data_IF_561597772402
#
_entry.id   IF_561597772402
#
_cell.length_a   1.000
_cell.length_b   1.000
_cell.length_c   1.000
_cell.angle_alpha   90.00
_cell.angle_beta   90.00
_cell.angle_gamma   90.00
#
_symmetry.space_group_name_H-M   'P 1'
#
loop_
_entity.id
_entity.type
_entity.pdbx_description
1 polymer ?
#
# COMPACT_ATOMS: atom_id res chain seq x y z
N UNK A 1 -67.86 43.46 -45.91
CA UNK A 1 -66.61 43.57 -45.11
C UNK A 1 -66.17 41.40 -44.90
N UNK A 2 -65.69 41.12 -45.61
CA UNK A 2 -65.26 39.73 -44.96
C UNK A 2 -63.54 39.31 -44.87
N UNK A 3 -63.48 39.37 -43.12
CA UNK A 3 -62.03 39.04 -42.41
C UNK A 3 -61.62 37.88 -43.04
N UNK A 4 -60.65 37.33 -43.65
CA UNK A 4 -59.62 36.19 -43.78
C UNK A 4 -59.58 35.87 -42.69
N UNK A 5 -59.26 34.63 -41.89
CA UNK A 5 -58.55 34.19 -41.08
C UNK A 5 -58.02 32.91 -41.61
N UNK A 6 -56.42 33.58 -41.55
CA UNK A 6 -55.26 32.34 -42.34
C UNK A 6 -55.03 31.72 -40.92
N UNK A 7 -55.05 30.37 -41.30
CA UNK A 7 -54.32 29.29 -39.90
C UNK A 7 -52.98 29.11 -40.08
N UNK A 8 -52.52 28.80 -39.26
CA UNK A 8 -51.13 28.70 -39.84
C UNK A 8 -50.31 27.47 -38.84
N UNK A 9 -50.68 26.11 -40.20
CA UNK A 9 -50.17 24.91 -39.31
C UNK A 9 -48.53 24.76 -39.06
N UNK A 10 -48.57 25.08 -37.71
CA UNK A 10 -46.98 24.60 -37.02
C UNK A 10 -46.61 23.24 -37.29
N UNK A 11 -46.22 22.79 -38.22
CA UNK A 11 -45.88 21.40 -38.08
C UNK A 11 -44.03 21.22 -37.30
N UNK A 12 -44.60 20.29 -35.81
CA UNK A 12 -43.09 20.20 -35.22
C UNK A 12 -42.77 18.99 -35.63
N UNK A 13 -41.70 18.99 -36.25
CA UNK A 13 -40.89 17.89 -36.52
C UNK A 13 -40.30 17.62 -35.17
N UNK A 14 -40.71 16.51 -34.71
CA UNK A 14 -39.94 15.81 -33.72
C UNK A 14 -38.88 15.05 -34.32
N UNK A 15 -37.97 15.35 -34.17
CA UNK A 15 -36.24 14.43 -34.62
C UNK A 15 -36.32 13.66 -33.33
N UNK A 16 -36.32 12.08 -33.52
CA UNK A 16 -35.86 11.23 -32.04
C UNK A 16 -34.37 11.31 -32.08
N UNK A 17 -34.30 11.84 -31.03
CA UNK A 17 -32.83 11.73 -30.31
C UNK A 17 -32.35 10.48 -29.87
N UNK A 18 -31.68 10.15 -31.06
CA UNK A 18 -30.82 8.93 -31.48
C UNK A 18 -29.71 9.52 -30.01
N UNK A 19 -30.37 8.99 -29.06
CA UNK A 19 -28.99 8.43 -27.67
C UNK A 19 -27.99 7.85 -28.42
N UNK A 20 -27.32 7.91 -28.88
CA UNK A 20 -25.98 7.27 -28.73
C UNK A 20 -25.36 7.06 -27.50
N UNK A 21 -25.88 5.53 -26.81
CA UNK A 21 -25.46 5.19 -25.68
C UNK A 21 -24.04 4.94 -26.06
N UNK A 22 -23.16 6.02 -25.26
CA UNK A 22 -22.02 6.04 -25.24
C UNK A 22 -21.27 4.55 -24.31
N UNK A 23 -20.90 4.11 -25.42
CA UNK A 23 -20.44 2.85 -24.21
C UNK A 23 -19.00 3.02 -23.23
N UNK A 24 -19.39 3.37 -21.86
CA UNK A 24 -18.60 3.93 -20.87
C UNK A 24 -17.32 2.40 -20.41
N UNK A 25 -16.38 2.90 -21.00
CA UNK A 25 -15.14 1.81 -20.62
C UNK A 25 -15.58 0.95 -19.26
N UNK A 26 -15.85 0.14 -18.74
CA UNK A 26 -16.05 -1.27 -17.71
C UNK A 26 -14.92 -0.57 -16.48
N UNK A 27 -15.35 0.50 -15.96
CA UNK A 27 -14.49 1.10 -14.51
C UNK A 27 -15.07 1.17 -13.45
N UNK A 28 -14.67 1.00 -12.18
CA UNK A 28 -15.02 0.79 -11.18
C UNK A 28 -14.99 2.61 -10.65
N UNK A 29 -15.87 3.71 -9.94
CA UNK A 29 -15.57 4.80 -9.74
C UNK A 29 -15.74 4.18 -8.08
N UNK A 30 -14.39 4.65 -7.63
CA UNK A 30 -14.59 4.36 -5.81
C UNK A 30 -15.05 5.68 -5.11
N UNK A 31 -15.74 5.43 -4.40
CA UNK A 31 -16.61 6.63 -3.83
C UNK A 31 -16.50 6.25 -2.44
N UNK A 32 -17.12 7.20 -1.42
CA UNK A 32 -16.99 6.36 -0.30
C UNK A 32 -18.11 6.16 0.13
N UNK A 33 -18.90 5.54 -0.87
CA UNK A 33 -20.44 4.69 -0.51
C UNK A 33 -19.97 3.17 -0.61
N UNK A 34 -20.88 2.57 -0.31
CA UNK A 34 -21.18 0.71 -0.46
C UNK A 34 -21.00 0.58 -2.29
N UNK A 35 -20.23 0.28 -2.52
CA UNK A 35 -19.54 -0.13 -3.87
C UNK A 35 -19.77 -1.45 -3.77
N UNK A 36 -21.19 -1.76 -4.69
CA UNK A 36 -21.58 -3.28 -5.19
C UNK A 36 -19.83 -3.66 -5.82
N UNK A 37 -19.34 -4.93 -5.61
CA UNK A 37 -18.09 -5.36 -6.22
C UNK A 37 -18.18 -5.87 -7.47
N UNK A 38 -17.58 -5.41 -8.54
CA UNK A 38 -17.44 -5.97 -10.25
C UNK A 38 -17.26 -7.81 -10.05
N UNK A 39 -18.46 -7.87 -10.50
CA UNK A 39 -17.91 -9.54 -10.66
C UNK A 39 -17.37 -9.69 -12.25
N UNK A 40 -15.72 -10.75 -11.81
CA UNK A 40 -14.98 -11.29 -12.75
C UNK A 40 -14.75 -12.32 -12.74
N UNK A 41 -14.14 -13.13 -13.60
CA UNK A 41 -13.81 -14.47 -13.98
C UNK A 41 -12.56 -14.27 -14.30
N UNK A 42 -12.05 -15.30 -13.53
CA UNK A 42 -10.39 -15.59 -13.79
C UNK A 42 -10.41 -17.08 -13.42
N UNK A 43 -10.37 -17.66 -14.86
CA UNK A 43 -10.42 -19.01 -15.48
C UNK A 43 -8.87 -19.52 -15.06
N UNK A 44 -8.62 -20.60 -14.68
CA UNK A 44 -7.36 -20.89 -14.56
C UNK A 44 -6.23 -20.54 -15.57
N UNK A 45 -5.12 -20.14 -14.99
CA UNK A 45 -4.46 -19.96 -16.76
C UNK A 45 -3.97 -21.03 -17.46
N UNK A 46 -3.76 -20.96 -18.54
CA UNK A 46 -3.23 -21.75 -19.28
C UNK A 46 -2.27 -22.62 -19.79
N UNK A 47 -1.28 -23.40 -19.69
CA UNK A 47 -0.23 -23.67 -19.37
C UNK A 47 0.52 -24.00 -21.02
N UNK A 48 1.19 -23.39 -21.90
CA UNK A 48 1.57 -23.53 -22.82
C UNK A 48 2.18 -25.07 -22.74
N UNK A 49 3.32 -25.13 -22.23
CA UNK A 49 4.18 -26.61 -21.82
C UNK A 49 3.82 -27.26 -20.65
N UNK A 50 4.07 -28.83 -20.27
CA UNK A 50 3.97 -29.05 -19.00
C UNK A 50 4.86 -28.57 -17.64
N UNK A 51 5.70 -28.27 -18.04
CA UNK A 51 6.57 -27.84 -16.89
C UNK A 51 6.46 -26.85 -16.04
N UNK A 52 5.24 -25.55 -16.86
CA UNK A 52 4.69 -24.54 -16.28
C UNK A 52 3.11 -24.60 -15.13
N UNK A 53 2.56 -26.05 -15.59
CA UNK A 53 0.86 -26.34 -15.32
C UNK A 53 0.89 -25.88 -13.98
N UNK A 54 1.53 -26.19 -12.62
CA UNK A 54 1.29 -25.48 -11.14
C UNK A 54 1.56 -23.90 -11.47
N UNK A 55 2.64 -23.79 -11.80
CA UNK A 55 3.03 -22.13 -11.86
C UNK A 55 1.64 -21.39 -12.50
N UNK A 56 0.94 -21.50 -13.51
CA UNK A 56 -0.11 -21.09 -14.18
C UNK A 56 -1.18 -20.93 -13.21
N UNK A 57 -1.37 -22.28 -12.60
CA UNK A 57 -2.64 -22.16 -11.93
C UNK A 57 -2.28 -21.45 -10.49
N UNK A 58 -0.88 -21.13 -10.22
CA UNK A 58 -0.67 -20.34 -9.02
C UNK A 58 -1.28 -18.83 -9.43
N UNK A 59 -0.28 -18.33 -10.24
CA UNK A 59 -0.45 -17.35 -11.10
C UNK A 59 -1.86 -16.91 -10.73
N UNK A 60 -3.02 -17.16 -11.72
CA UNK A 60 -4.66 -16.94 -11.95
C UNK A 60 -4.75 -17.28 -10.30
N UNK A 61 -4.81 -17.96 -9.50
CA UNK A 61 -4.90 -18.13 -7.89
C UNK A 61 -4.42 -16.67 -7.04
N UNK A 62 -3.47 -16.20 -7.19
CA UNK A 62 -3.01 -15.37 -6.95
C UNK A 62 -3.38 -13.93 -6.87
N UNK A 63 -3.88 -13.74 -8.25
CA UNK A 63 -4.22 -12.68 -9.30
C UNK A 63 -6.01 -12.14 -8.32
N UNK A 64 -6.47 -13.46 -8.60
CA UNK A 64 -7.98 -13.48 -8.32
C UNK A 64 -7.72 -13.17 -6.60
N UNK A 65 -7.06 -13.79 -5.74
CA UNK A 65 -7.26 -13.65 -4.19
C UNK A 65 -6.58 -12.12 -3.82
N UNK A 66 -5.18 -11.40 -4.74
CA UNK A 66 -5.56 -10.17 -4.72
C UNK A 66 -6.33 -9.22 -4.68
N UNK A 67 -6.74 -9.18 -5.87
CA UNK A 67 -8.14 -8.33 -6.67
C UNK A 67 -9.24 -8.61 -5.18
N UNK A 68 -9.41 -10.21 -4.74
CA UNK A 68 -10.79 -10.00 -3.84
C UNK A 68 -10.23 -9.63 -2.62
N UNK A 69 -9.33 -9.57 -2.52
CA UNK A 69 -8.64 -8.67 -0.97
C UNK A 69 -8.80 -7.40 -1.02
N UNK A 70 -9.51 -6.43 -2.63
CA UNK A 70 -9.33 -4.94 -2.29
C UNK A 70 -10.84 -4.62 -1.78
N UNK A 71 -12.13 -5.87 -1.83
CA UNK A 71 -13.32 -5.48 -1.61
C UNK A 71 -14.01 -5.37 -2.94
N UNK A 72 -13.37 -4.82 -3.76
CA UNK A 72 -13.80 -3.74 -5.25
C UNK A 72 -14.64 -5.29 -6.38
N UNK A 73 -13.65 -6.07 -5.94
CA UNK A 73 -14.21 -7.47 -6.85
C UNK A 73 -15.11 -8.29 -6.40
N UNK A 74 -15.43 -9.04 -7.25
CA UNK A 74 -16.02 -10.36 -6.92
C UNK A 74 -15.94 -11.43 -8.20
N UNK A 75 -14.97 -12.47 -7.64
CA UNK A 75 -14.78 -13.35 -8.25
C UNK A 75 -15.35 -14.48 -8.54
N UNK A 76 -16.04 -14.71 -9.23
CA UNK A 76 -17.00 -15.98 -9.94
C UNK A 76 -16.38 -17.35 -10.07
N UNK A 77 -16.83 -18.42 -9.20
CA UNK A 77 -15.73 -19.47 -9.18
C UNK A 77 -15.69 -20.22 -10.58
N UNK A 78 -14.96 -20.69 -10.50
CA UNK A 78 -14.87 -21.98 -11.68
C UNK A 78 -15.51 -22.81 -12.14
N UNK A 79 -16.61 -23.55 -10.68
CA UNK A 79 -17.66 -24.12 -11.39
C UNK A 79 -18.42 -23.69 -11.69
N UNK A 80 -18.81 -22.20 -11.70
CA UNK A 80 -19.92 -21.59 -12.19
C UNK A 80 -20.10 -21.38 -13.77
N UNK A 81 -18.78 -21.55 -14.44
CA UNK A 81 -18.59 -21.15 -15.93
C UNK A 81 -19.30 -22.60 -17.03
N UNK A 82 -19.73 -21.63 -17.62
CA UNK A 82 -20.69 -22.40 -18.79
C UNK A 82 -19.56 -22.41 -19.86
N UNK A 83 -18.41 -21.63 -19.93
CA UNK A 83 -17.65 -22.03 -21.09
C UNK A 83 -16.30 -22.23 -20.41
N UNK A 84 -15.20 -23.38 -20.86
CA UNK A 84 -13.82 -23.24 -20.48
C UNK A 84 -13.74 -22.53 -21.66
N UNK A 85 -12.05 -21.66 -21.43
CA UNK A 85 -10.98 -20.98 -21.99
C UNK A 85 -10.01 -22.17 -22.00
N UNK A 86 -10.00 -23.06 -23.47
CA UNK A 86 -8.55 -24.21 -23.95
C UNK A 86 -8.18 -23.63 -24.51
N UNK A 87 -7.74 -22.47 -25.48
CA UNK A 87 -6.94 -21.81 -26.42
C UNK A 87 -6.93 -19.93 -25.90
N UNK A 88 -5.54 -19.80 -25.88
CA UNK A 88 -5.43 -18.04 -25.39
C UNK A 88 -5.79 -17.22 -26.73
N UNK A 89 -5.98 -17.68 -27.94
CA UNK A 89 -6.22 -17.02 -28.98
C UNK A 89 -7.21 -17.15 -29.30
N UNK A 90 -8.12 -17.94 -28.86
CA UNK A 90 -9.24 -18.47 -29.73
C UNK A 90 -10.89 -17.05 -28.94
N UNK A 91 -11.40 -16.94 -29.79
CA UNK A 91 -12.76 -15.91 -29.34
C UNK A 91 -13.21 -16.05 -28.41
N UNK A 92 -13.99 -15.25 -27.88
CA UNK A 92 -14.53 -15.57 -26.48
C UNK A 92 -16.32 -15.30 -26.72
N UNK A 93 -16.67 -16.90 -26.16
CA UNK A 93 -18.30 -17.05 -26.25
C UNK A 93 -18.88 -15.97 -25.62
N UNK A 94 -18.70 -14.54 -25.63
CA UNK A 94 -19.42 -13.61 -24.75
C UNK A 94 -20.70 -13.70 -24.39
N UNK A 95 -21.45 -14.22 -24.97
CA UNK A 95 -22.90 -14.94 -24.61
C UNK A 95 -22.74 -15.91 -23.08
N UNK A 96 -21.97 -16.77 -22.95
CA UNK A 96 -21.85 -17.82 -21.75
C UNK A 96 -21.92 -16.74 -20.91
N UNK A 97 -20.56 -15.68 -20.88
CA UNK A 97 -19.97 -14.86 -19.46
C UNK A 97 -21.06 -14.24 -19.05
N UNK A 98 -21.81 -13.28 -20.13
CA UNK A 98 -22.91 -12.23 -20.02
C UNK A 98 -23.83 -13.19 -19.23
N UNK A 99 -24.33 -14.38 -19.18
CA UNK A 99 -25.52 -15.63 -18.78
C UNK A 99 -25.36 -15.32 -17.37
N UNK A 100 -23.96 -15.37 -16.76
CA UNK A 100 -23.52 -15.99 -15.75
C UNK A 100 -23.26 -14.35 -14.89
N UNK A 101 -23.29 -13.18 -15.61
CA UNK A 101 -23.32 -12.06 -15.36
C UNK A 101 -21.86 -11.90 -14.85
N UNK A 102 -20.69 -12.60 -15.20
CA UNK A 102 -19.37 -11.61 -15.49
C UNK A 102 -19.14 -10.15 -15.83
N UNK A 103 -18.56 -9.30 -15.75
CA UNK A 103 -18.31 -8.27 -16.64
C UNK A 103 -16.99 -8.14 -16.89
N UNK A 104 -16.07 -8.48 -16.08
CA UNK A 104 -14.21 -8.53 -16.33
C UNK A 104 -14.28 -9.67 -16.38
N UNK A 105 -13.40 -10.47 -17.62
CA UNK A 105 -12.90 -11.59 -17.41
C UNK A 105 -11.31 -11.44 -17.77
N UNK A 106 -10.60 -12.30 -17.15
CA UNK A 106 -9.02 -12.36 -16.86
C UNK A 106 -8.40 -13.46 -17.39
N UNK A 107 -8.03 -13.77 -18.92
CA UNK A 107 -7.69 -14.92 -19.61
C UNK A 107 -6.10 -14.89 -19.51
N UNK A 108 -5.32 -16.14 -19.49
CA UNK A 108 -3.36 -15.97 -19.55
C UNK A 108 -3.39 -17.12 -19.82
N UNK A 109 -2.21 -17.42 -20.46
CA UNK A 109 -1.48 -17.87 -20.47
C UNK A 109 0.42 -17.97 -20.05
N UNK A 110 0.62 -19.42 -19.83
CA UNK A 110 2.00 -19.16 -19.36
C UNK A 110 3.11 -20.30 -20.64
N UNK A 111 4.14 -19.83 -20.41
CA UNK A 111 4.85 -20.56 -21.01
C UNK A 111 6.72 -20.28 -20.53
N UNK A 112 7.94 -20.51 -21.19
CA UNK A 112 9.39 -20.20 -20.51
C UNK A 112 9.89 -20.47 -21.53
N UNK A 113 10.46 -19.27 -22.25
CA UNK A 113 11.24 -18.73 -23.39
C UNK A 113 12.88 -18.85 -23.06
N UNK A 114 13.27 -19.33 -24.04
CA UNK A 114 14.83 -19.31 -23.76
C UNK A 114 15.52 -17.98 -24.63
N UNK A 115 14.39 -17.35 -24.72
CA UNK A 115 14.99 -15.99 -25.60
C UNK A 115 15.74 -14.87 -24.03
N UNK A 116 16.33 -14.48 -24.61
CA UNK A 116 17.08 -13.41 -22.89
C UNK A 116 16.22 -11.84 -23.38
N UNK A 117 15.69 -11.75 -22.50
CA UNK A 117 14.96 -10.48 -22.36
C UNK A 117 15.52 -9.30 -20.74
N UNK A 118 15.57 -7.99 -21.50
CA UNK A 118 16.45 -7.12 -19.88
C UNK A 118 15.58 -7.83 -18.66
N UNK A 119 14.86 -8.19 -18.63
CA UNK A 119 13.80 -8.44 -17.18
C UNK A 119 14.10 -10.03 -16.66
N UNK A 120 15.53 -10.85 -17.59
CA UNK A 120 15.53 -12.15 -17.45
C UNK A 120 17.16 -12.34 -17.84
N UNK A 121 17.90 -12.71 -16.62
CA UNK A 121 19.02 -13.13 -17.12
C UNK A 121 19.66 -14.92 -17.06
N UNK A 122 18.24 -15.37 -16.54
CA UNK A 122 18.68 -17.28 -16.41
C UNK A 122 18.33 -17.74 -17.15
N UNK A 123 19.49 -19.11 -17.23
CA UNK A 123 20.13 -19.65 -17.91
C UNK A 123 19.12 -20.80 -18.07
N UNK A 124 18.33 -20.52 -16.78
CA UNK A 124 16.83 -21.74 -17.55
C UNK A 124 15.62 -21.24 -18.84
N UNK A 125 15.95 -19.76 -18.61
CA UNK A 125 15.24 -19.29 -19.32
C UNK A 125 13.99 -18.46 -18.77
N UNK A 126 13.11 -17.37 -19.67
CA UNK A 126 12.01 -16.51 -18.29
C UNK A 126 11.30 -17.33 -18.77
N UNK A 127 10.29 -16.83 -17.46
CA UNK A 127 8.58 -17.01 -17.66
C UNK A 127 8.42 -15.93 -18.12
N UNK A 128 7.51 -16.70 -18.87
CA UNK A 128 6.32 -15.87 -19.62
C UNK A 128 5.08 -15.61 -19.40
N UNK A 129 4.40 -14.54 -18.97
CA UNK A 129 2.93 -14.51 -18.73
C UNK A 129 2.23 -14.01 -20.03
N UNK A 130 1.70 -14.07 -20.89
CA UNK A 130 0.52 -13.58 -21.38
C UNK A 130 -0.95 -13.22 -20.87
N UNK A 131 -1.41 -12.26 -20.91
CA UNK A 131 -2.91 -12.53 -20.16
C UNK A 131 -3.57 -11.42 -21.15
N UNK A 132 -5.09 -11.01 -21.18
CA UNK A 132 -5.78 -10.52 -21.48
C UNK A 132 -6.99 -10.31 -20.42
N UNK A 133 -7.30 -9.13 -20.28
CA UNK A 133 -8.75 -8.21 -19.59
C UNK A 133 -9.54 -8.41 -20.66
N UNK A 134 -10.67 -8.16 -20.65
CA UNK A 134 -12.56 -8.65 -21.23
C UNK A 134 -13.22 -7.50 -20.21
N UNK A 135 -13.53 -6.98 -21.29
CA UNK A 135 -15.16 -6.31 -20.98
C UNK A 135 -15.95 -7.20 -21.29
N UNK A 136 -17.12 -8.06 -21.29
CA UNK A 136 -17.72 -8.70 -21.86
C UNK A 136 -18.79 -8.10 -22.19
N UNK A 137 -19.73 -6.86 -21.58
CA UNK A 137 -20.81 -6.16 -21.70
C UNK A 137 -20.55 -5.85 -23.27
N UNK A 138 -19.11 -5.00 -23.44
CA UNK A 138 -18.25 -4.23 -24.91
C UNK A 138 -18.15 -4.96 -25.88
N UNK A 139 -17.98 -6.57 -25.35
CA UNK A 139 -16.60 -7.05 -26.05
C UNK A 139 -15.71 -6.76 -26.67
N UNK A 140 -15.09 -5.90 -25.61
CA UNK A 140 -13.57 -5.12 -26.22
C UNK A 140 -12.90 -5.72 -25.05
N UNK A 141 -11.22 -5.78 -25.82
CA UNK A 141 -10.05 -6.22 -25.02
C UNK A 141 -9.63 -5.33 -23.94
N UNK A 142 -9.71 -4.78 -22.95
CA UNK A 142 -9.43 -3.62 -21.99
C UNK A 142 -7.72 -3.46 -22.06
N UNK A 143 -7.22 -4.69 -21.63
CA UNK A 143 -5.01 -4.63 -21.62
C UNK A 143 -5.34 -6.15 -22.62
N UNK A 144 -3.96 -5.92 -23.20
CA UNK A 144 -3.25 -7.31 -23.16
C UNK A 144 -1.90 -7.23 -23.61
N UNK A 145 -1.34 -7.64 -22.40
CA UNK A 145 0.41 -7.55 -22.27
C UNK A 145 0.87 -9.01 -21.83
N UNK A 146 2.35 -8.94 -21.77
CA UNK A 146 3.31 -10.01 -21.88
C UNK A 146 4.03 -9.73 -20.69
N UNK A 147 4.01 -10.55 -19.82
CA UNK A 147 4.94 -10.01 -18.34
C UNK A 147 6.23 -10.96 -18.25
N UNK A 148 7.60 -10.66 -18.52
CA UNK A 148 8.94 -11.78 -18.03
C UNK A 148 9.35 -11.57 -16.62
N UNK A 149 9.77 -12.46 -16.41
CA UNK A 149 10.53 -12.59 -15.21
C UNK A 149 11.59 -13.65 -15.06
N UNK A 150 12.12 -14.34 -14.08
CA UNK A 150 13.00 -15.47 -13.24
C UNK A 150 11.85 -16.35 -12.98
N UNK A 151 11.80 -17.68 -13.65
CA UNK A 151 10.86 -18.59 -13.25
C UNK A 151 10.73 -18.90 -11.48
N UNK A 152 11.74 -18.51 -10.92
CA UNK A 152 11.58 -18.50 -9.38
C UNK A 152 10.33 -17.52 -8.70
N UNK A 153 10.20 -16.48 -9.75
CA UNK A 153 9.21 -14.59 -9.85
C UNK A 153 7.89 -14.22 -9.82
N UNK A 154 7.49 -16.23 -10.31
CA UNK A 154 6.36 -16.26 -10.52
C UNK A 154 4.88 -15.24 -9.81
N UNK A 155 5.23 -15.35 -8.25
CA UNK A 155 4.53 -13.88 -7.04
C UNK A 155 4.67 -12.57 -7.86
N UNK A 156 5.80 -12.21 -7.88
CA UNK A 156 6.16 -11.47 -8.79
C UNK A 156 5.48 -10.51 -9.84
N UNK A 157 5.52 -11.42 -10.55
CA UNK A 157 4.31 -11.28 -12.34
C UNK A 157 2.92 -11.26 -11.79
N UNK A 158 2.40 -12.51 -10.69
CA UNK A 158 1.05 -12.32 -10.42
C UNK A 158 0.88 -10.73 -9.68
N UNK A 159 1.53 -10.32 -9.02
CA UNK A 159 1.15 -8.91 -8.28
C UNK A 159 0.97 -7.89 -9.48
N UNK A 160 2.25 -8.07 -10.18
CA UNK A 160 2.10 -7.17 -11.65
C UNK A 160 1.32 -7.16 -12.46
N UNK A 161 0.15 -8.40 -12.78
CA UNK A 161 -0.93 -8.80 -13.45
C UNK A 161 -2.15 -7.94 -12.78
N UNK A 162 -2.16 -8.25 -10.90
CA UNK A 162 -2.87 -7.73 -10.48
C UNK A 162 -2.99 -5.88 -10.68
N UNK A 163 -1.72 -5.37 -10.43
CA UNK A 163 -1.67 -4.31 -10.49
C UNK A 163 -2.07 -3.23 -12.03
N UNK A 164 -1.98 -4.06 -12.85
CA UNK A 164 -2.34 -3.80 -14.21
C UNK A 164 -4.13 -3.86 -14.45
N UNK A 165 -4.25 -4.92 -14.04
CA UNK A 165 -6.06 -5.00 -13.77
C UNK A 165 -6.86 -4.27 -12.91
N UNK A 166 -6.37 -3.84 -11.54
CA UNK A 166 -6.55 -2.72 -11.08
C UNK A 166 -6.62 -1.37 -11.57
N UNK A 167 -5.62 -1.01 -11.98
CA UNK A 167 -5.55 0.49 -12.72
C UNK A 167 -6.39 0.62 -14.14
N UNK A 168 -6.76 -0.69 -14.48
CA UNK A 168 -7.30 -0.45 -15.86
C UNK A 168 -8.83 -0.41 -15.08
N UNK A 169 -9.21 -1.21 -13.89
CA UNK A 169 -10.87 -1.18 -13.77
C UNK A 169 -11.17 -0.16 -12.64
N UNK A 170 -9.95 0.83 -11.93
CA UNK A 170 -10.23 1.72 -10.88
C UNK A 170 -9.43 3.11 -11.07
N UNK A 171 -8.46 2.62 -12.27
CA UNK A 171 -8.18 4.11 -12.65
C UNK A 171 -6.80 4.51 -11.40
N UNK A 172 -6.94 4.03 -10.28
CA UNK A 172 -5.75 3.90 -9.36
C UNK A 172 -4.51 2.96 -9.54
N UNK A 173 -3.23 3.57 -9.32
CA UNK A 173 -2.71 2.45 -9.20
C UNK A 173 -2.47 1.30 -7.96
N UNK A 174 -2.12 0.22 -8.62
CA UNK A 174 -2.05 -1.01 -7.69
C UNK A 174 -1.49 -0.56 -6.52
N UNK A 175 -1.18 -1.92 -5.99
CA UNK A 175 0.08 -2.02 -4.60
C UNK A 175 0.60 -3.15 -3.98
N UNK A 176 0.09 -4.44 -5.03
CA UNK A 176 0.50 -5.74 -4.81
C UNK A 176 1.55 -5.74 -4.66
N UNK A 177 2.33 -5.34 -5.97
CA UNK A 177 4.24 -5.98 -6.56
C UNK A 177 4.86 -4.66 -5.69
N UNK A 178 4.34 -4.94 -4.07
CA UNK A 178 5.02 -4.34 -2.67
C UNK A 178 5.60 -5.16 -1.65
N UNK A 179 6.38 -4.84 -0.94
CA UNK A 179 7.01 -5.29 0.18
C UNK A 179 6.64 -4.67 1.45
N UNK A 180 7.10 -5.72 2.62
CA UNK A 180 6.09 -4.87 4.11
C UNK A 180 7.47 -5.46 4.92
N UNK A 181 8.46 -4.19 5.26
CA UNK A 181 9.04 -4.34 6.60
C UNK A 181 8.74 -4.10 7.60
N UNK A 182 8.88 -5.06 8.81
CA UNK A 182 8.34 -5.19 10.16
C UNK A 182 9.49 -5.59 11.20
N UNK A 183 9.15 -5.22 12.34
CA UNK A 183 9.51 -6.03 13.30
C UNK A 183 8.61 -7.09 13.71
N UNK A 184 9.43 -8.69 13.72
CA UNK A 184 8.64 -9.90 13.72
C UNK A 184 9.06 -10.61 15.46
N UNK A 185 8.45 -10.29 16.00
CA UNK A 185 8.36 -10.38 17.69
C UNK A 185 7.98 -11.96 18.09
N UNK A 186 8.97 -12.32 19.30
CA UNK A 186 8.47 -13.53 19.46
C UNK A 186 9.44 -13.98 21.24
N UNK A 187 8.30 -14.82 22.19
CA UNK A 187 8.60 -14.65 23.43
C UNK A 187 7.70 -14.47 24.09
N UNK A 188 7.84 -14.55 25.54
CA UNK A 188 6.89 -13.51 26.30
C UNK A 188 6.78 -11.72 26.39
N UNK A 189 5.74 -11.35 26.62
CA UNK A 189 6.19 -9.95 26.45
C UNK A 189 6.83 -8.88 27.28
N UNK A 190 7.32 -10.07 27.95
CA UNK A 190 8.41 -8.98 29.23
C UNK A 190 9.80 -9.52 28.99
N UNK A 191 10.32 -10.43 27.71
CA UNK A 191 11.65 -10.92 27.18
C UNK A 191 11.16 -11.01 25.59
N UNK A 192 10.58 -10.14 24.84
CA UNK A 192 10.48 -10.14 23.42
C UNK A 192 11.93 -9.91 22.89
N UNK A 193 12.30 -11.21 22.03
CA UNK A 193 13.44 -10.98 21.14
C UNK A 193 12.51 -10.63 19.90
N UNK A 194 12.84 -9.50 19.32
CA UNK A 194 12.64 -8.26 17.89
C UNK A 194 14.06 -8.63 17.53
N UNK A 195 13.89 -8.33 15.85
CA UNK A 195 14.06 -8.83 14.64
C UNK A 195 13.66 -7.94 13.50
N UNK A 196 14.36 -7.58 12.78
CA UNK A 196 13.69 -6.84 11.37
C UNK A 196 13.45 -7.61 10.64
N UNK A 197 12.24 -8.08 9.39
CA UNK A 197 11.99 -8.87 8.75
C UNK A 197 10.98 -7.79 7.68
N UNK A 198 11.10 -8.38 6.29
CA UNK A 198 10.91 -8.41 5.42
C UNK A 198 9.38 -9.59 5.15
N UNK A 199 8.27 -8.75 4.03
CA UNK A 199 7.56 -9.84 3.52
C UNK A 199 7.10 -9.52 2.19
N UNK A 200 6.33 -10.54 1.44
CA UNK A 200 5.57 -9.45 0.29
C UNK A 200 4.08 -8.95 0.80
N UNK A 201 3.67 -8.10 0.06
CA UNK A 201 2.89 -7.13 0.82
C UNK A 201 1.14 -8.09 1.86
N UNK A 202 1.05 -9.69 0.68
CA UNK A 202 0.52 -10.35 1.28
C UNK A 202 0.77 -11.21 2.32
N UNK A 203 2.01 -11.15 3.40
CA UNK A 203 2.49 -11.80 4.10
C UNK A 203 3.55 -13.04 3.64
N UNK A 204 3.25 -13.22 2.63
CA UNK A 204 4.21 -14.48 1.86
C UNK A 204 5.50 -14.21 2.03
N UNK A 205 6.65 -15.09 1.50
CA UNK A 205 8.23 -14.90 1.34
C UNK A 205 9.18 -13.60 2.68
N UNK A 206 8.55 -14.53 3.69
CA UNK A 206 9.13 -13.75 4.67
C UNK A 206 10.54 -14.44 5.04
N UNK A 207 11.79 -13.07 4.83
CA UNK A 207 12.88 -13.00 5.41
C UNK A 207 13.34 -12.44 6.50
N UNK A 208 14.21 -13.29 7.08
CA UNK A 208 14.73 -12.08 8.44
C UNK A 208 16.10 -11.48 7.87
N UNK A 209 16.06 -10.31 8.50
CA UNK A 209 17.28 -9.31 8.12
C UNK A 209 18.15 -9.45 9.40
N UNK A 210 17.75 -9.24 10.22
CA UNK A 210 18.57 -8.93 11.70
C UNK A 210 18.59 -10.50 12.70
N UNK A 211 19.66 -10.53 13.39
CA UNK A 211 19.76 -11.65 14.63
C UNK A 211 18.23 -10.88 15.43
N UNK A 212 18.20 -12.42 16.71
CA UNK A 212 17.18 -12.47 17.47
C UNK A 212 17.86 -11.44 18.40
N UNK A 213 19.32 -11.01 18.66
CA UNK A 213 19.76 -10.36 20.05
C UNK A 213 19.83 -8.41 19.70
N UNK A 214 19.16 -8.20 18.41
CA UNK A 214 19.44 -6.67 18.29
C UNK A 214 17.93 -6.55 18.32
N UNK A 215 17.26 -5.36 19.63
CA UNK A 215 16.07 -4.64 19.78
C UNK A 215 15.94 -3.74 18.35
N UNK A 216 15.28 -3.97 17.42
CA UNK A 216 15.24 -3.30 16.35
C UNK A 216 13.37 -2.41 16.39
N UNK A 217 13.45 -1.16 15.90
CA UNK A 217 11.98 -0.87 15.89
C UNK A 217 12.37 -0.08 14.81
N UNK A 218 10.61 0.42 14.06
CA UNK A 218 10.34 1.82 13.40
C UNK A 218 11.22 1.43 12.12
N UNK A 219 11.47 0.39 11.29
CA UNK A 219 11.79 0.55 9.96
C UNK A 219 11.01 1.11 8.89
N UNK A 220 11.56 1.90 7.80
CA UNK A 220 11.43 2.15 6.62
C UNK A 220 11.99 2.42 5.37
N UNK A 221 11.42 2.11 4.11
CA UNK A 221 11.58 2.04 3.14
C UNK A 221 12.76 3.12 2.55
N UNK A 222 14.11 3.27 1.82
CA UNK A 222 13.92 3.95 1.04
C UNK A 222 13.22 4.89 -0.28
N UNK A 223 12.62 5.19 -0.91
CA UNK A 223 11.61 5.63 -1.71
C UNK A 223 12.05 5.33 -3.20
N UNK A 224 12.86 4.63 -3.19
CA UNK A 224 13.24 3.32 -4.33
C UNK A 224 13.39 2.09 -4.23
N UNK A 225 13.27 1.96 -2.75
CA UNK A 225 13.59 0.37 -2.06
C UNK A 225 14.69 -0.03 -2.24
N UNK A 226 15.56 0.12 -2.01
CA UNK A 226 16.94 -0.36 -2.00
C UNK A 226 17.82 -0.22 -0.72
N UNK A 227 17.25 0.42 0.04
CA UNK A 227 17.62 0.88 1.43
C UNK A 227 16.65 0.20 2.57
N UNK A 228 16.97 0.05 3.72
CA UNK A 228 16.10 0.08 4.93
C UNK A 228 16.41 1.19 5.82
N UNK A 229 15.96 1.76 6.63
CA UNK A 229 16.31 2.36 7.97
C UNK A 229 15.53 2.17 9.20
N UNK A 230 16.38 2.06 10.24
CA UNK A 230 15.64 1.39 11.72
C UNK A 230 16.07 1.85 12.60
N UNK A 231 15.63 2.10 14.16
CA UNK A 231 15.64 2.02 15.10
C UNK A 231 16.75 1.11 15.54
N UNK A 232 18.23 0.97 16.13
CA UNK A 232 18.33 -0.43 16.67
C UNK A 232 19.27 0.19 17.81
N UNK A 233 19.01 -0.80 19.15
CA UNK A 233 19.71 -0.82 20.35
C UNK A 233 20.94 -1.79 20.22
N UNK A 234 21.37 -2.35 19.36
CA UNK A 234 22.73 -3.20 19.90
C UNK A 234 23.92 -2.36 20.31
N UNK A 235 24.24 -1.25 20.13
CA UNK A 235 25.14 -0.46 20.68
C UNK A 235 25.07 -0.18 22.41
N UNK A 236 23.70 -0.61 22.83
CA UNK A 236 23.05 0.11 24.07
C UNK A 236 21.94 1.40 24.24
N UNK A 237 22.17 2.02 23.28
CA UNK A 237 21.44 2.93 23.09
C UNK A 237 20.60 3.09 21.67
N UNK A 238 19.36 3.49 21.60
CA UNK A 238 18.62 3.54 20.45
C UNK A 238 19.48 4.53 19.45
N UNK A 239 19.79 3.72 18.57
CA UNK A 239 20.21 4.65 17.32
C UNK A 239 19.95 4.55 15.85
N UNK A 240 20.25 5.27 14.70
CA UNK A 240 19.49 5.03 13.29
C UNK A 240 20.68 4.10 12.64
N UNK A 241 19.89 3.30 12.08
CA UNK A 241 20.81 2.17 11.23
C UNK A 241 20.41 2.69 9.78
N UNK A 242 21.35 2.49 8.67
CA UNK A 242 21.03 2.30 7.73
C UNK A 242 21.50 1.14 6.89
N UNK A 243 20.22 -0.07 6.40
CA UNK A 243 20.98 -1.00 5.48
C UNK A 243 20.42 -1.36 4.28
N UNK A 244 21.64 -1.58 3.24
CA UNK A 244 21.44 -1.91 2.45
C UNK A 244 20.38 -3.45 1.84
N UNK A 245 19.58 -3.26 0.70
CA UNK A 245 18.84 -4.34 1.41
C UNK A 245 19.46 -5.57 0.10
N UNK A 246 20.26 -5.11 -0.84
CA UNK A 246 20.98 -6.18 -1.45
C UNK A 246 22.11 -6.68 -1.11
N UNK A 247 22.73 -5.88 -0.25
CA UNK A 247 23.77 -6.73 0.01
C UNK A 247 23.85 -7.02 2.12
N UNK A 248 22.65 -7.02 2.78
CA UNK A 248 22.43 -7.17 3.96
C UNK A 248 23.03 -6.02 4.49
N UNK A 249 24.38 -5.65 4.71
CA UNK A 249 24.76 -4.89 5.45
C UNK A 249 24.24 -3.49 6.11
N UNK A 250 24.41 -2.93 7.03
CA UNK A 250 24.16 -1.94 8.03
C UNK A 250 24.84 -1.27 8.93
N UNK A 251 24.81 -0.25 8.69
CA UNK A 251 25.83 1.00 9.48
C UNK A 251 24.98 1.89 10.13
N UNK A 252 25.45 2.69 11.10
CA UNK A 252 25.33 3.66 11.76
C UNK A 252 25.22 4.87 10.89
N UNK A 253 23.78 5.72 10.92
CA UNK A 253 23.48 6.91 10.07
C UNK A 253 24.64 8.16 10.35
N UNK A 254 24.65 8.53 11.93
CA UNK A 254 25.31 9.25 12.14
C UNK A 254 26.34 9.12 13.82
N UNK A 255 27.39 8.35 13.87
CA UNK A 255 28.21 7.78 15.12
C UNK A 255 28.49 9.29 16.22
N UNK A 256 28.08 10.31 15.47
CA UNK A 256 28.60 11.74 16.88
C UNK A 256 27.00 12.02 17.35
N UNK A 257 25.85 11.06 17.05
CA UNK A 257 24.51 11.18 17.79
C UNK A 257 24.38 9.97 18.80
N UNK A 258 24.63 10.58 19.56
CA UNK A 258 24.38 9.15 20.85
C UNK A 258 23.07 8.54 21.10
N UNK A 259 21.54 9.05 20.91
CA UNK A 259 20.35 8.82 20.77
C UNK A 259 19.97 9.29 19.49
N UNK A 260 18.96 8.22 18.95
CA UNK A 260 18.33 8.95 17.59
C UNK A 260 17.34 7.44 17.42
N UNK A 261 16.32 8.02 17.06
CA UNK A 261 14.90 6.96 16.47
C UNK A 261 14.02 7.74 15.56
N UNK A 262 13.17 7.26 15.30
CA UNK A 262 11.94 6.86 14.45
C UNK A 262 12.18 7.85 12.91
N UNK A 263 13.41 7.39 12.31
CA UNK A 263 13.84 8.03 11.12
C UNK A 263 12.43 7.74 10.12
N UNK A 264 12.85 9.04 8.85
CA UNK A 264 12.05 8.25 7.79
C UNK A 264 13.08 9.03 6.51
N UNK A 265 12.93 8.84 5.29
CA UNK A 265 13.82 9.33 4.40
C UNK A 265 13.29 10.10 3.75
N UNK A 266 13.70 11.27 3.22
CA UNK A 266 12.92 12.63 2.35
C UNK A 266 12.58 12.10 0.96
N UNK A 267 11.21 12.33 0.38
CA UNK A 267 11.06 11.52 -1.26
C UNK A 267 12.05 11.29 -1.92
N UNK A 268 12.21 12.44 -2.15
CA UNK A 268 13.65 12.08 -2.95
C UNK A 268 15.44 11.46 -2.53
N UNK A 269 15.00 10.53 -1.32
CA UNK A 269 16.12 9.90 -1.07
C UNK A 269 17.13 10.70 -0.34
N UNK A 270 17.70 11.85 -0.89
CA UNK A 270 18.95 12.57 -0.19
C UNK A 270 19.06 12.68 0.95
N UNK A 271 17.92 12.81 1.81
CA UNK A 271 17.79 13.11 3.23
C UNK A 271 17.61 11.86 4.02
N UNK A 272 17.76 11.94 5.69
CA UNK A 272 17.24 11.76 6.47
C UNK A 272 16.46 12.17 7.72
N UNK A 273 15.03 12.65 8.22
CA UNK A 273 14.89 12.99 9.26
C UNK A 273 14.26 12.04 10.56
N UNK A 274 15.39 12.86 11.69
CA UNK A 274 14.70 11.35 12.40
C UNK A 274 14.66 12.37 14.16
N UNK A 275 14.29 11.84 15.03
CA UNK A 275 14.08 12.06 16.52
C UNK A 275 15.71 11.90 17.15
N UNK A 276 16.06 13.23 17.93
CA UNK A 276 17.54 13.01 18.37
C UNK A 276 17.54 13.60 19.88
N UNK A 277 18.33 12.56 20.51
CA UNK A 277 18.03 12.85 22.07
C UNK A 277 18.63 14.14 22.26
N UNK A 278 18.69 15.31 23.28
CA UNK A 278 19.47 16.16 23.58
C UNK A 278 19.42 16.74 24.94
N UNK A 279 19.90 16.26 26.40
CA UNK A 279 20.23 16.09 27.62
C UNK A 279 18.49 15.97 28.17
N UNK A 280 17.35 16.66 28.33
CA UNK A 280 16.16 15.99 28.74
C UNK A 280 15.04 16.33 28.10
N UNK A 281 15.57 16.66 26.43
CA UNK A 281 14.45 17.02 25.79
C UNK A 281 14.70 16.12 23.93
N UNK A 282 13.86 16.13 23.18
CA UNK A 282 14.04 15.61 22.07
C UNK A 282 13.64 16.84 21.02
N UNK A 283 14.57 16.78 19.58
CA UNK A 283 14.40 17.39 18.73
C UNK A 283 14.19 16.47 17.57
N UNK A 284 14.21 17.19 16.52
CA UNK A 284 14.08 16.39 15.29
C UNK A 284 14.98 17.66 14.64
N UNK A 285 15.73 16.44 14.13
CA UNK A 285 17.24 16.55 12.98
C UNK A 285 17.16 15.95 11.88
N UNK A 286 17.43 16.53 10.67
CA UNK A 286 17.83 16.58 9.15
C UNK A 286 19.30 15.78 8.97
N UNK A 287 19.37 14.85 8.19
CA UNK A 287 20.79 14.59 8.10
C UNK A 287 20.66 14.51 6.16
N UNK A 288 21.78 15.36 5.76
CA UNK A 288 22.25 14.70 4.20
C UNK A 288 22.93 13.40 4.36
N UNK A 289 22.28 12.67 3.55
CA UNK A 289 23.13 11.18 3.53
C UNK A 289 24.63 10.93 2.96
N UNK A 290 24.77 12.05 1.94
CA UNK A 290 25.97 12.17 0.89
C UNK A 290 26.88 12.81 1.77
N UNK A 291 26.76 14.15 2.13
CA UNK A 291 27.68 14.63 2.83
C UNK A 291 28.05 14.65 4.27
N UNK A 292 26.48 13.85 5.07
CA UNK A 292 26.73 13.58 6.53
C UNK A 292 26.24 14.88 7.29
N UNK A 293 25.88 16.27 6.69
CA UNK A 293 25.69 17.34 7.05
C UNK A 293 24.53 17.09 7.87
N UNK A 294 24.36 17.63 9.08
CA UNK A 294 22.87 17.80 9.90
C UNK A 294 22.89 19.14 10.24
N UNK A 295 21.14 19.25 10.16
CA UNK A 295 20.93 20.05 10.88
C UNK A 295 19.24 19.89 11.55
N UNK A 296 19.40 20.78 12.74
CA UNK A 296 18.73 20.71 13.79
C UNK A 296 17.14 21.56 13.06
N UNK A 297 16.00 21.01 13.20
CA UNK A 297 14.55 21.64 12.68
C UNK A 297 13.46 22.07 14.01
N UNK A 298 14.03 21.58 14.81
CA UNK A 298 12.98 22.22 16.07
C UNK A 298 13.74 22.13 17.47
N UNK A 299 13.34 23.19 18.40
CA UNK A 299 14.06 23.63 19.44
C UNK A 299 13.06 24.02 20.66
N UNK A 300 13.35 23.73 21.69
CA UNK A 300 12.49 23.77 22.80
C UNK A 300 12.69 22.99 23.93
N UNK A 301 11.79 22.75 24.68
CA UNK A 301 11.46 21.92 25.86
C UNK A 301 10.73 20.67 25.83
N UNK A 302 10.20 20.81 24.72
CA UNK A 302 9.30 19.88 24.38
C UNK A 302 9.59 18.47 24.07
N UNK A 303 9.28 17.58 23.69
CA UNK A 303 9.58 16.00 23.47
C UNK A 303 8.59 16.09 21.63
N UNK A 304 9.77 15.78 20.63
CA UNK A 304 8.84 15.73 19.70
C UNK A 304 9.64 14.55 18.54
N UNK A 305 8.93 14.11 18.42
CA UNK A 305 8.59 12.69 17.74
C UNK A 305 8.43 12.50 16.60
N UNK A 306 8.63 10.98 15.99
CA UNK A 306 7.81 10.50 14.59
C UNK A 306 7.15 11.19 13.63
N UNK A 307 8.25 11.98 13.01
CA UNK A 307 8.30 12.88 11.62
C UNK A 307 8.08 11.88 10.69
N UNK A 308 7.14 12.59 9.53
CA UNK A 308 7.05 12.08 8.08
C UNK A 308 6.92 13.03 7.17
N UNK A 309 7.56 13.50 6.38
CA UNK A 309 7.57 13.98 5.37
C UNK A 309 6.28 14.68 4.72
N UNK A 310 5.73 15.20 3.95
CA UNK A 310 4.66 15.30 2.67
C UNK A 310 5.49 14.90 1.64
N UNK A 311 4.72 14.24 0.63
CA UNK A 311 5.55 13.87 -0.60
C UNK A 311 6.26 14.63 -1.38
N UNK A 312 5.76 15.93 -1.36
CA UNK A 312 6.61 17.52 -2.42
C UNK A 312 7.73 17.78 -1.56
N UNK A 313 7.99 16.47 -0.05
CA UNK A 313 9.26 17.20 0.45
C UNK A 313 9.03 18.83 1.53
N UNK A 314 8.34 19.41 1.24
CA UNK A 314 8.19 20.58 1.71
C UNK A 314 8.09 20.95 2.95
N UNK A 315 7.16 20.07 3.86
CA UNK A 315 6.87 19.88 5.22
C UNK A 315 7.15 18.60 6.00
N UNK A 316 6.98 18.92 7.29
CA UNK A 316 7.12 17.50 8.17
C UNK A 316 5.78 17.53 9.04
N UNK A 317 4.95 16.47 9.09
CA UNK A 317 4.16 16.23 10.20
C UNK A 317 4.97 15.41 11.37
N UNK A 318 4.48 15.44 12.77
CA UNK A 318 5.48 15.45 13.90
C UNK A 318 4.35 15.20 14.85
N UNK A 319 4.47 14.01 16.05
CA UNK A 319 4.35 14.61 17.13
C UNK A 319 5.15 15.41 18.32
N UNK A 320 4.31 16.43 18.97
CA UNK A 320 4.95 16.98 20.15
C UNK A 320 4.16 17.10 21.39
N UNK A 321 4.52 17.21 22.75
CA UNK A 321 3.84 17.57 23.90
C UNK A 321 3.86 19.00 24.45
N UNK A 322 4.33 19.85 23.56
CA UNK A 322 4.49 21.26 23.87
C UNK A 322 3.02 21.93 24.74
N UNK A 323 2.05 21.20 23.95
CA UNK A 323 0.46 21.81 24.43
C UNK A 323 0.18 20.79 25.94
N UNK A 324 0.82 20.32 26.59
CA UNK A 324 0.39 19.50 27.60
C UNK A 324 0.20 18.03 27.47
N UNK A 325 -0.01 17.34 26.12
CA UNK A 325 -0.48 16.18 25.62
C UNK A 325 0.33 15.99 24.29
N UNK A 326 0.20 15.05 23.95
CA UNK A 326 1.11 14.54 22.43
C UNK A 326 -0.07 14.49 21.74
N UNK A 327 0.73 16.01 20.41
CA UNK A 327 -0.41 16.22 19.41
C UNK A 327 0.27 16.39 18.31
N UNK A 328 -0.53 16.39 17.02
CA UNK A 328 0.39 16.71 15.84
C UNK A 328 0.06 17.80 15.35
N UNK A 329 1.52 18.23 14.91
CA UNK A 329 1.81 19.59 14.17
C UNK A 329 2.86 19.04 12.91
N UNK A 330 2.72 20.47 12.09
CA UNK A 330 2.97 20.30 10.72
C UNK A 330 4.02 21.49 10.64
N UNK A 331 5.03 21.25 10.15
CA UNK A 331 6.49 22.22 9.95
C UNK A 331 7.09 22.32 8.76
N UNK A 332 6.65 23.98 8.25
CA UNK A 332 7.00 23.90 6.87
C UNK A 332 8.87 23.87 7.02
N UNK A 333 9.78 22.93 5.67
CA UNK A 333 11.03 22.93 6.39
C UNK A 333 12.05 24.15 5.63
N UNK A 334 11.29 25.23 5.19
CA UNK A 334 12.26 26.84 4.65
C UNK A 334 11.75 27.27 5.61
N UNK A 335 10.86 28.35 6.31
CA UNK A 335 10.79 29.19 7.08
C UNK A 335 9.32 29.29 7.74
N UNK A 336 9.51 29.32 9.21
CA UNK A 336 8.15 28.70 9.79
C UNK A 336 8.24 28.29 11.11
N UNK A 337 7.27 28.25 11.78
CA UNK A 337 6.93 27.38 13.49
C UNK A 337 6.12 26.10 12.66
N UNK A 338 5.90 25.09 13.81
CA UNK A 338 5.27 23.70 13.61
C UNK A 338 4.21 24.62 13.77
N UNK A 339 3.21 24.40 13.49
CA UNK A 339 1.50 24.72 13.42
C UNK A 339 0.93 23.30 14.04
N UNK A 340 0.29 23.26 15.10
CA UNK A 340 -0.85 21.90 15.73
C UNK A 340 -1.56 21.84 14.74
N UNK A 341 -2.35 20.65 14.45
CA UNK A 341 -3.28 20.15 13.48
C UNK A 341 -4.63 19.73 14.47
N UNK A 342 -4.59 19.45 15.52
CA UNK A 342 -5.01 17.93 16.15
C UNK A 342 -5.71 18.63 17.38
N UNK A 343 -7.45 18.77 17.30
CA UNK A 343 -7.50 19.20 18.32
C UNK A 343 -8.94 18.18 18.91
N UNK A 344 -8.97 17.39 18.49
CA UNK A 344 -9.98 16.13 19.31
C UNK A 344 -9.45 15.78 20.63
N UNK A 345 -10.36 15.80 21.33
CA UNK A 345 -9.81 14.91 22.76
C UNK A 345 -8.97 13.79 22.68
N UNK A 346 -8.13 13.60 23.65
CA UNK A 346 -6.90 12.45 23.77
C UNK A 346 -5.49 12.99 23.41
N UNK A 347 -5.09 11.88 22.82
CA UNK A 347 -3.42 12.14 22.87
C UNK A 347 -3.74 11.52 21.20
N UNK A 348 -2.84 12.18 20.37
CA UNK A 348 -2.00 11.83 19.09
C UNK A 348 -0.57 11.33 18.75
N UNK A 349 -0.31 9.99 18.22
CA UNK A 349 1.00 10.04 17.60
C UNK A 349 1.40 9.36 16.29
N UNK A 350 2.37 8.97 15.95
CA UNK A 350 2.65 8.21 14.93
C UNK A 350 1.89 8.41 13.35
N UNK A 351 2.56 10.02 13.70
CA UNK A 351 1.75 10.63 12.22
C UNK A 351 2.45 9.80 11.19
N UNK A 352 1.67 9.51 10.11
CA UNK A 352 2.08 9.47 8.42
C UNK A 352 1.44 9.83 7.40
N UNK A 353 2.25 10.63 6.58
CA UNK A 353 1.45 11.75 5.66
C UNK A 353 1.11 10.36 4.54
N UNK A 354 -0.09 10.62 3.53
CA UNK A 354 -0.29 9.62 2.60
C UNK A 354 1.00 10.04 1.20
N UNK A 355 1.21 9.17 0.41
CA UNK A 355 1.16 9.35 -0.85
C UNK A 355 0.45 10.41 -1.72
N UNK A 356 -0.17 10.18 -1.61
CA UNK A 356 -1.43 11.62 -2.60
C UNK A 356 -0.86 12.75 -2.08
N UNK A 357 -0.31 12.98 -0.75
CA UNK A 357 -0.65 14.43 -0.36
C UNK A 357 -1.73 15.04 0.87
N UNK A 358 -2.60 14.40 0.68
CA UNK A 358 -3.82 15.26 1.15
C UNK A 358 -4.39 14.34 2.29
N UNK A 359 -3.94 13.31 3.09
CA UNK A 359 -4.23 12.72 4.27
C UNK A 359 -2.93 12.70 5.17
N UNK A 360 -2.81 12.26 6.13
CA UNK A 360 -2.37 12.60 7.43
C UNK A 360 -3.31 11.02 8.34
N UNK A 361 -2.08 9.63 8.34
CA UNK A 361 -2.73 8.80 9.04
C UNK A 361 -2.48 8.95 10.63
N UNK A 362 -2.91 8.63 11.31
CA UNK A 362 -2.43 8.56 13.17
C UNK A 362 -2.50 7.55 13.57
N UNK A 363 -1.86 7.58 14.71
CA UNK A 363 -2.77 7.14 16.32
C UNK A 363 -3.24 7.85 17.17
N UNK A 364 -4.65 7.58 17.31
CA UNK A 364 -5.26 8.19 18.25
C UNK A 364 -5.64 7.16 19.77
N UNK A 365 -5.49 7.65 21.08
CA UNK A 365 -5.38 7.49 22.26
C UNK A 365 -6.63 8.36 22.93
N UNK A 366 -7.60 7.67 23.17
CA UNK A 366 -8.66 8.71 23.69
C UNK A 366 -9.44 7.49 24.78
N UNK A 367 -9.50 7.86 25.75
CA UNK A 367 -9.59 6.78 27.03
C UNK A 367 -8.90 6.19 27.18
N UNK A 368 -9.46 4.66 27.35
CA UNK A 368 -8.57 3.33 27.40
C UNK A 368 -8.36 2.68 26.11
N UNK A 369 -8.98 3.25 24.86
CA UNK A 369 -8.77 2.73 23.74
C UNK A 369 -7.86 3.57 22.62
N UNK A 370 -7.24 2.91 21.93
CA UNK A 370 -6.40 3.33 20.81
C UNK A 370 -7.23 3.49 19.32
N UNK A 371 -6.90 4.06 18.56
CA UNK A 371 -7.53 4.36 16.85
C UNK A 371 -6.41 4.30 16.24
N UNK A 372 -6.59 3.97 14.78
CA UNK A 372 -5.69 4.64 13.64
C UNK A 372 -7.02 5.33 13.12
N UNK A 373 -6.75 6.61 12.80
CA UNK A 373 -7.58 7.57 12.13
C UNK A 373 -6.75 8.08 10.99
N UNK A 374 -7.43 8.95 10.13
CA UNK A 374 -7.34 9.53 9.17
C UNK A 374 -7.73 10.83 9.49
N UNK A 375 -7.15 12.26 9.50
CA UNK A 375 -7.79 13.32 8.93
C UNK A 375 -6.97 14.39 7.36
N UNK A 376 -7.37 15.76 7.20
CA UNK A 376 -6.76 16.29 6.11
C UNK A 376 -5.74 16.69 6.50
N UNK A 377 -4.90 17.23 5.79
CA UNK A 377 -3.26 18.23 6.33
C UNK A 377 -3.26 19.58 7.44
N UNK A 378 -4.67 19.84 7.03
CA UNK A 378 -4.97 21.08 7.96
C UNK A 378 -5.50 20.66 9.44
N UNK A 379 -5.78 19.25 9.18
CA UNK A 379 -6.57 18.58 10.52
C UNK A 379 -7.72 18.31 10.26
N UNK A 380 -8.76 19.14 9.50
CA UNK A 380 -10.07 18.83 9.30
C UNK A 380 -10.31 17.52 9.00
N UNK A 381 -11.74 17.35 9.16
CA UNK A 381 -12.28 16.21 8.84
C UNK A 381 -11.74 14.56 9.33
N UNK A 382 -11.28 14.65 10.84
CA UNK A 382 -10.67 13.69 11.38
C UNK A 382 -11.97 12.55 10.90
N UNK A 383 -11.51 11.33 11.12
CA UNK A 383 -12.36 10.23 11.03
C UNK A 383 -11.38 8.75 11.54
N UNK A 384 -12.23 8.52 12.72
CA UNK A 384 -10.92 7.15 13.14
C UNK A 384 -11.76 5.57 12.60
N UNK A 385 -10.86 4.90 12.35
CA UNK A 385 -10.61 3.58 11.26
C UNK A 385 -11.11 2.75 11.56
N UNK A 386 -10.57 2.53 13.22
CA UNK A 386 -10.36 1.59 14.15
C UNK A 386 -10.55 1.84 15.55
N UNK A 387 -11.44 1.06 16.68
CA UNK A 387 -10.78 0.92 17.79
C UNK A 387 -10.69 -0.38 18.86
N UNK A 388 -9.25 0.12 19.29
CA UNK A 388 -9.06 -1.70 20.35
C UNK A 388 -8.28 -1.06 21.20
N UNK A 389 -7.69 -2.43 22.20
CA UNK A 389 -6.67 -2.24 23.39
C UNK A 389 -5.61 -1.61 22.47
N UNK A 390 -4.56 -1.81 21.22
CA UNK A 390 -3.43 -0.99 21.06
C UNK A 390 -3.76 -1.19 19.51
N UNK A 391 -4.05 -0.11 18.64
CA UNK A 391 -3.52 -0.09 17.66
C UNK A 391 -2.93 1.10 17.37
N UNK A 392 -1.37 0.76 16.73
CA UNK A 392 -0.40 1.85 16.40
C UNK A 392 0.38 1.76 15.16
N UNK A 393 1.59 2.83 14.87
CA UNK A 393 2.11 2.87 13.59
C UNK A 393 1.45 2.54 12.37
N UNK A 394 0.54 3.22 11.91
CA UNK A 394 0.04 3.08 10.65
C UNK A 394 0.76 3.44 9.83
N UNK A 395 0.95 3.02 8.45
CA UNK A 395 1.61 3.19 7.43
C UNK A 395 0.99 3.25 6.09
N UNK A 396 1.24 3.73 4.96
CA UNK A 396 0.16 3.72 3.39
C UNK A 396 0.58 2.91 2.27
N UNK A 397 -0.24 2.38 1.82
CA UNK A 397 0.23 1.65 0.39
C UNK A 397 0.54 2.78 -0.43
N UNK A 398 1.49 2.11 -1.45
CA UNK A 398 1.90 3.39 -2.61
C UNK A 398 0.93 4.17 -2.73
N UNK A 399 -0.20 3.67 -3.32
CA UNK A 399 -1.69 4.24 -3.45
C UNK A 399 -2.67 5.42 -2.69
N UNK A 400 -1.83 5.19 -1.33
CA UNK A 400 -2.78 5.80 -0.30
C UNK A 400 -4.35 4.86 0.01
N UNK A 401 -4.34 4.23 -0.45
CA UNK A 401 -6.30 3.26 -0.29
C UNK A 401 -6.19 2.51 0.77
N UNK A 402 -4.97 1.73 1.31
CA UNK A 402 -4.77 0.95 2.64
C UNK A 402 -3.66 1.25 3.60
N UNK A 403 -4.48 1.24 4.54
CA UNK A 403 -3.38 1.54 5.95
C UNK A 403 -3.37 0.41 6.64
N UNK A 404 -1.83 -0.24 6.71
CA UNK A 404 -1.52 -1.43 7.49
C UNK A 404 -0.82 -0.41 8.84
N UNK A 405 -1.18 -1.36 10.05
CA UNK A 405 -0.66 -0.99 11.41
C UNK A 405 -0.86 -2.39 12.23
N UNK A 406 0.18 -2.25 13.33
CA UNK A 406 -0.25 -3.31 14.18
C UNK A 406 -1.16 -3.05 15.79
N UNK A 407 -1.64 -4.69 15.89
CA UNK A 407 -2.63 -4.64 17.17
C UNK A 407 -1.88 -5.18 17.73
N UNK A 408 -2.07 -5.36 18.85
CA UNK A 408 -1.31 -5.54 20.34
C UNK A 408 -2.79 -5.75 20.83
N UNK A 409 -3.06 -7.74 21.57
CA UNK A 409 -4.13 -8.08 22.40
C UNK A 409 -3.71 -7.97 24.12
N UNK A 410 -4.71 -7.25 24.89
CA UNK A 410 -4.20 -7.15 26.14
C UNK A 410 -3.58 -8.32 26.90
N UNK A 411 -3.01 -8.31 27.93
CA UNK A 411 -2.38 -9.40 28.88
C UNK A 411 -1.30 -9.42 28.51
N UNK A 412 -0.36 -10.16 29.80
CA UNK A 412 0.77 -11.12 29.79
C UNK A 412 1.22 -11.88 28.52
N UNK A 413 0.65 -12.86 28.25
CA UNK A 413 0.92 -13.11 26.78
C UNK A 413 0.34 -12.50 25.66
N UNK A 414 -0.50 -10.98 25.55
CA UNK A 414 -0.73 -10.75 24.30
C UNK A 414 0.58 -10.49 23.40
N UNK A 415 -0.07 -10.62 21.93
CA UNK A 415 0.72 -10.88 21.07
C UNK A 415 0.39 -9.94 19.97
N UNK A 416 1.58 -9.38 19.13
CA UNK A 416 1.14 -8.23 17.97
C UNK A 416 1.05 -9.25 17.08
N UNK A 417 -0.16 -8.13 15.99
CA UNK A 417 -0.28 -8.98 14.85
C UNK A 417 -0.67 -7.25 13.57
N UNK A 418 -0.24 -7.56 12.62
CA UNK A 418 -0.26 -6.89 11.48
C UNK A 418 -1.50 -6.63 10.90
N UNK A 419 -2.31 -5.87 10.94
CA UNK A 419 -3.90 -5.53 10.36
C UNK A 419 -3.85 -4.42 9.12
N UNK A 420 -4.83 -4.68 7.99
CA UNK A 420 -4.81 -3.17 6.89
C UNK A 420 -6.25 -3.56 6.68
N UNK A 421 -6.62 -2.17 6.39
CA UNK A 421 -7.66 -1.49 6.56
C UNK A 421 -7.95 -0.35 5.32
N UNK A 422 -8.48 -0.32 4.60
CA UNK A 422 -9.05 0.52 3.12
C UNK A 422 -9.55 1.79 4.22
N UNK A 423 -9.20 2.94 3.29
CA UNK A 423 -9.59 4.49 3.98
C UNK A 423 -10.77 4.85 4.22
N UNK A 424 -11.53 4.16 3.85
CA UNK A 424 -13.17 3.97 4.12
C UNK A 424 -13.40 3.97 5.22
N UNK A 425 -12.38 2.85 6.15
CA UNK A 425 -13.12 2.23 7.52
C UNK A 425 -13.44 0.33 7.13
N UNK A 426 -13.77 0.25 5.53
CA UNK A 426 -13.96 -0.95 5.84
C UNK A 426 -12.89 -2.36 5.51
N UNK A 427 -13.12 -3.58 5.37
CA UNK A 427 -12.09 -4.46 4.69
C UNK A 427 -10.82 -4.66 5.87
N UNK A 428 -10.93 -4.58 6.75
CA UNK A 428 -10.46 -4.96 8.37
C UNK A 428 -9.53 -6.41 7.88
N UNK A 429 -8.52 -6.60 7.57
CA UNK A 429 -7.72 -7.62 7.69
C UNK A 429 -6.28 -8.13 8.19
N UNK A 430 -6.75 -9.11 8.75
CA UNK A 430 -4.99 -9.34 9.41
C UNK A 430 -4.46 -9.83 8.53
N UNK A 431 -3.49 -9.89 8.63
CA UNK A 431 -1.90 -10.19 7.97
C UNK A 431 -1.35 -11.22 8.77
N UNK A 432 -0.96 -12.53 8.01
CA UNK A 432 -0.50 -13.79 8.49
C UNK A 432 1.26 -13.28 8.71
N UNK A 433 1.31 -13.42 10.09
CA UNK A 433 3.34 -13.09 9.90
C UNK A 433 3.70 -14.87 9.85
N UNK A 434 4.69 -15.39 10.58
CA UNK A 434 5.19 -16.38 11.09
C UNK A 434 5.32 -16.44 12.66
N UNK A 435 5.35 -15.52 13.21
CA UNK A 435 5.02 -14.87 14.49
C UNK A 435 4.83 -13.62 15.12
N UNK A 436 4.90 -13.06 15.96
CA UNK A 436 3.96 -11.88 16.32
C UNK A 436 4.97 -10.68 15.41
N UNK A 437 4.03 -9.60 15.20
CA UNK A 437 4.72 -8.52 13.93
C UNK A 437 3.97 -7.44 14.62
N UNK A 438 4.60 -6.32 15.10
CA UNK A 438 4.67 -4.92 15.06
C UNK A 438 5.69 -3.82 13.93
N UNK A 439 5.18 -2.56 14.13
CA UNK A 439 5.97 -1.17 13.36
C UNK A 439 6.09 -2.02 12.11
N UNK A 440 4.86 -2.13 11.24
CA UNK A 440 4.87 -2.29 9.89
C UNK A 440 5.61 -1.05 9.06
N UNK A 441 6.10 -1.23 7.84
CA UNK A 441 6.81 -0.42 6.63
C UNK A 441 6.10 -0.58 5.12
N UNK A 442 5.67 -0.47 4.58
CA UNK A 442 4.81 -0.49 3.07
C UNK A 442 6.28 0.35 2.48
N UNK A 443 6.80 -0.83 1.21
CA UNK A 443 7.71 -0.22 0.29
C UNK A 443 6.46 0.65 -0.58
N UNK A 444 7.71 1.59 -1.64
CA UNK A 444 7.10 1.90 -2.94
C UNK A 444 6.91 0.21 -3.50
N UNK A 445 6.07 0.78 -4.71
CA UNK A 445 5.92 -0.18 -5.70
C UNK A 445 7.20 -0.98 -6.21
N UNK A 446 7.95 -2.20 -6.67
CA UNK A 446 8.52 -3.04 -6.86
C UNK A 446 8.47 -2.68 -8.79
N UNK A 447 9.73 -2.39 -9.33
CA UNK A 447 9.54 -2.36 -11.00
C UNK A 447 10.22 -3.89 -11.67
#
# INVERSE_FOLDING_TARGET
MIRYLKLFFIITFVFPCLSLAQDKPLRITITDGVVEPLPLAIPKFLSEIIAVKEVAKNISSLVSEDLTKTGLFRIIPDDAHISKITNFKALLPYSDWKAINVQGLISGAVTITKLKNHDCEDHRGCLVVKYKLFDIFSENIISAKAVFAEPGDWRGIAHKIADDIYFHLTGEIGYFNSKIAFVSESGMKNERLKRLAIMDYDGANVEFLTDQNDIVLTPKFSPDGSYLIYTSFKLGMPQVHIMNLRTKKADVLDERIQMSFSPEFSPDGSSIVMSVVNDANTDLYIVDINSGIRRRLTSGPAIETSPSFSPDGSKIVYESDRSGTQQLYVLPLGVGEGRRISFGGGSYGTPVWSPNGDLIAFTKKSGRRFHIGVMRTDGSEERLLTSSFLDEAPTWSPNGRVIMFFRDKAGSRGTSSIFSIDISGRNLRKIVTPNSGSDPSWSPLLN
#
